data_IF_486610563293
#
_entry.id   IF_486610563293
#
_cell.length_a   1.000
_cell.length_b   1.000
_cell.length_c   1.000
_cell.angle_alpha   90.00
_cell.angle_beta   90.00
_cell.angle_gamma   90.00
#
_symmetry.space_group_name_H-M   'P 1'
#
loop_
_entity.id
_entity.type
_entity.pdbx_description
1 polymer ?
#
# COMPACT_ATOMS: atom_id res chain seq x y z
N UNK A 1 2.99 22.81 -10.47
CA UNK A 1 3.36 22.38 -10.29
C UNK A 1 3.09 21.14 -9.91
N UNK A 2 2.85 21.30 -9.93
CA UNK A 2 2.75 20.18 -10.59
C UNK A 2 3.08 19.46 -9.91
N UNK A 3 3.60 18.47 -10.16
CA UNK A 3 4.16 16.91 -10.19
C UNK A 3 4.92 17.10 -8.93
N UNK A 4 4.53 16.53 -7.88
CA UNK A 4 5.39 16.02 -6.32
C UNK A 4 5.38 14.46 -6.53
N UNK A 5 6.48 14.44 -6.04
CA UNK A 5 7.17 12.79 -5.63
C UNK A 5 6.35 13.03 -4.44
N UNK A 6 6.28 11.32 -3.54
CA UNK A 6 6.27 11.23 -2.47
C UNK A 6 7.20 11.38 -1.55
N UNK A 7 7.63 12.09 -0.39
CA UNK A 7 8.44 12.41 0.46
C UNK A 7 8.62 11.42 1.11
N UNK A 8 10.28 10.70 1.23
CA UNK A 8 11.35 10.13 1.69
C UNK A 8 10.74 9.83 3.39
N UNK A 9 10.32 11.06 3.96
CA UNK A 9 9.93 10.85 5.36
C UNK A 9 8.69 10.50 5.29
N UNK A 10 7.87 10.28 4.82
CA UNK A 10 6.73 9.78 5.03
C UNK A 10 6.52 8.18 4.40
N UNK A 11 7.32 8.30 3.79
CA UNK A 11 7.62 6.78 3.78
C UNK A 11 8.09 5.75 4.76
N UNK A 12 8.87 6.69 5.92
CA UNK A 12 9.56 5.81 6.68
C UNK A 12 8.65 6.38 7.95
N UNK A 13 7.60 7.60 8.28
CA UNK A 13 6.71 7.14 8.77
C UNK A 13 5.68 5.98 9.04
N UNK A 14 5.25 5.60 7.38
CA UNK A 14 5.02 4.69 7.06
C UNK A 14 5.34 3.00 7.48
N UNK A 15 7.00 3.02 7.67
CA UNK A 15 7.08 1.79 7.58
C UNK A 15 7.24 1.55 9.05
N UNK A 16 7.30 2.36 9.87
CA UNK A 16 7.30 2.28 10.99
C UNK A 16 5.62 2.37 11.61
N UNK A 17 5.04 2.73 11.28
CA UNK A 17 3.51 2.45 11.06
C UNK A 17 3.18 0.89 11.08
N UNK A 18 3.78 0.22 9.79
CA UNK A 18 3.99 -1.31 9.60
C UNK A 18 5.20 -2.02 10.47
N UNK A 19 5.69 -1.64 11.39
CA UNK A 19 6.82 -2.38 11.89
C UNK A 19 6.83 -3.58 12.80
N UNK A 20 5.26 -3.56 13.04
CA UNK A 20 4.64 -5.01 14.00
C UNK A 20 4.66 -6.17 12.64
N UNK A 21 4.46 -5.71 11.24
CA UNK A 21 4.37 -6.99 10.78
C UNK A 21 5.88 -6.89 10.12
N UNK A 22 5.93 -8.48 9.73
CA UNK A 22 7.27 -9.57 9.44
C UNK A 22 6.86 -9.11 7.62
N UNK A 23 8.31 -8.77 6.82
CA UNK A 23 8.66 -8.94 5.09
C UNK A 23 7.59 -8.02 4.70
N UNK A 24 8.09 -6.70 4.78
CA UNK A 24 7.28 -5.31 4.65
C UNK A 24 8.64 -4.74 4.09
N UNK A 25 8.15 -4.85 2.31
CA UNK A 25 9.31 -4.04 1.93
C UNK A 25 8.89 -3.45 0.89
N UNK A 26 9.57 -2.75 0.28
CA UNK A 26 9.41 -1.42 -0.42
C UNK A 26 10.12 -1.04 -1.94
N UNK A 27 9.84 -0.90 -2.95
CA UNK A 27 10.23 -0.76 -4.36
C UNK A 27 10.20 1.05 -4.53
N UNK A 28 11.42 1.83 -4.87
CA UNK A 28 11.11 3.07 -5.40
C UNK A 28 10.65 3.04 -6.65
N UNK A 29 9.98 3.88 -7.02
CA UNK A 29 9.70 4.19 -8.53
C UNK A 29 8.60 5.28 -9.33
N UNK A 30 9.83 6.46 -9.83
CA UNK A 30 9.66 6.99 -10.19
C UNK A 30 8.60 8.42 -9.34
N UNK A 31 9.07 8.68 -8.25
CA UNK A 31 8.79 9.61 -7.04
C UNK A 31 7.96 8.65 -6.21
N UNK A 32 7.23 7.22 -6.28
CA UNK A 32 6.67 6.81 -5.57
C UNK A 32 6.86 5.34 -5.09
N UNK A 33 6.47 4.84 -4.49
CA UNK A 33 6.80 3.64 -3.39
C UNK A 33 5.98 2.71 -3.82
N UNK A 34 5.99 1.49 -4.01
CA UNK A 34 5.32 0.44 -4.18
C UNK A 34 5.34 -0.24 -2.60
N UNK A 35 4.25 -0.65 -2.54
CA UNK A 35 4.47 -1.41 -0.76
C UNK A 35 4.27 -3.22 -0.74
N UNK A 36 5.11 -3.83 -0.40
CA UNK A 36 4.73 -5.15 -0.33
C UNK A 36 4.85 -6.10 0.78
N UNK A 37 4.02 -6.99 0.33
CA UNK A 37 3.89 -7.28 2.43
C UNK A 37 3.76 -9.24 2.11
N UNK A 38 5.32 -9.68 2.53
CA UNK A 38 5.60 -11.09 2.29
C UNK A 38 5.37 -11.17 0.36
N UNK A 39 6.12 -10.59 0.30
CA UNK A 39 6.35 -10.49 -1.70
C UNK A 39 4.49 -10.06 -2.36
N UNK A 40 3.98 -10.02 -1.92
CA UNK A 40 2.72 -9.76 -2.19
C UNK A 40 2.34 -7.79 -2.56
N UNK A 41 2.49 -7.08 -3.48
CA UNK A 41 1.77 -5.87 -3.54
C UNK A 41 0.60 -5.33 -2.95
N UNK A 42 0.67 -5.28 -2.03
CA UNK A 42 -0.73 -4.27 -0.90
C UNK A 42 -0.94 -2.98 -1.32
N UNK A 43 -0.33 -1.99 -1.83
CA UNK A 43 -0.70 -0.88 -2.24
C UNK A 43 0.95 -0.19 -2.58
N UNK A 44 0.66 0.99 -2.08
CA UNK A 44 1.84 1.87 -2.23
C UNK A 44 1.77 3.47 -1.86
N UNK A 45 2.66 3.93 -2.05
CA UNK A 45 2.75 5.96 -1.46
C UNK A 45 2.47 6.81 -2.92
N UNK A 46 1.66 7.23 -3.18
CA UNK A 46 1.53 8.34 -4.39
C UNK A 46 1.20 9.56 -4.04
N UNK A 47 1.82 10.60 -4.05
CA UNK A 47 2.08 11.61 -3.22
C UNK A 47 1.17 12.04 -1.83
N UNK A 48 2.19 11.43 -1.23
CA UNK A 48 2.28 11.27 0.07
C UNK A 48 0.51 10.95 0.72
N UNK A 49 0.28 9.81 -0.03
CA UNK A 49 -0.68 9.01 0.19
C UNK A 49 -0.23 7.88 0.94
N UNK A 50 -1.26 7.11 1.84
CA UNK A 50 -1.25 5.22 0.95
C UNK A 50 -2.54 5.18 0.70
N UNK A 51 -2.18 4.15 -0.43
CA UNK A 51 -3.30 3.72 -1.29
C UNK A 51 -3.52 2.44 -1.35
N UNK A 52 -4.35 1.14 -1.15
CA UNK A 52 -3.96 -0.11 -0.60
C UNK A 52 -5.08 -0.55 -2.41
N UNK A 53 -5.09 -1.75 -2.29
CA UNK A 53 -5.54 -2.36 -3.45
C UNK A 53 -7.27 -2.83 -3.32
N UNK A 54 -8.15 -2.74 -3.80
CA UNK A 54 -9.84 -2.47 -3.51
C UNK A 54 -9.82 -3.82 -3.47
N UNK A 55 -9.40 -5.09 -2.49
CA UNK A 55 -9.94 -6.27 -2.41
C UNK A 55 -10.93 -6.06 -1.28
N UNK A 56 -11.47 -7.11 -1.39
CA UNK A 56 -12.98 -6.98 -0.21
C UNK A 56 -12.77 -6.96 0.76
N UNK A 57 -11.70 -7.89 1.83
CA UNK A 57 -11.23 -7.88 2.84
C UNK A 57 -10.99 -6.47 3.45
N UNK A 58 -10.55 -5.46 2.40
CA UNK A 58 -9.80 -4.50 2.65
C UNK A 58 -11.35 -3.21 2.81
N UNK A 59 -12.19 -3.46 1.64
CA UNK A 59 -13.49 -2.92 1.69
C UNK A 59 -14.54 -2.88 2.95
N UNK A 60 -14.17 -4.25 3.70
CA UNK A 60 -15.15 -4.82 4.71
C UNK A 60 -14.07 -4.23 6.15
N UNK A 61 -12.88 -4.23 6.00
CA UNK A 61 -12.31 -3.99 7.07
C UNK A 61 -12.35 -2.28 7.48
N UNK A 62 -12.16 -1.19 6.31
CA UNK A 62 -11.97 -0.09 6.57
C UNK A 62 -13.22 0.42 7.13
N UNK A 63 -13.61 1.04 7.75
CA UNK A 63 -14.81 1.88 8.23
C UNK A 63 -15.59 3.15 7.31
N UNK A 64 -14.81 3.57 6.37
CA UNK A 64 -14.81 4.21 5.44
C UNK A 64 -14.27 3.82 4.23
N UNK A 65 -14.87 3.87 3.07
CA UNK A 65 -14.32 3.58 1.72
C UNK A 65 -14.34 4.75 1.10
N UNK A 66 -13.28 5.23 0.34
CA UNK A 66 -12.45 6.58 -0.19
C UNK A 66 -11.70 5.49 -1.03
N UNK A 67 -12.15 6.14 -2.75
CA UNK A 67 -11.87 5.52 -3.75
C UNK A 67 -10.80 6.33 -4.40
N UNK A 68 -9.01 6.41 -4.17
CA UNK A 68 -8.59 7.52 -5.39
C UNK A 68 -7.61 6.79 -6.32
N UNK A 69 -7.26 7.88 -7.14
CA UNK A 69 -6.78 7.42 -8.19
C UNK A 69 -4.99 7.57 -8.10
N UNK A 70 -4.31 6.23 -7.86
CA UNK A 70 -2.62 6.78 -7.78
C UNK A 70 -1.86 7.73 -8.02
N UNK A 71 -2.44 7.69 -9.79
CA UNK A 71 -2.06 8.80 -10.97
C UNK A 71 -2.67 8.69 -12.02
N UNK A 72 -2.93 9.63 -12.75
CA UNK A 72 -4.03 9.94 -13.85
C UNK A 72 -4.12 8.51 -14.46
N UNK A 73 -4.95 8.03 -14.92
CA UNK A 73 -4.55 6.93 -16.23
C UNK A 73 -4.33 5.55 -15.41
N UNK A 74 -4.60 5.23 -14.13
CA UNK A 74 -4.47 3.79 -13.33
C UNK A 74 -5.79 3.99 -12.73
N UNK A 75 -5.93 2.26 -12.45
CA UNK A 75 -7.22 1.82 -11.61
C UNK A 75 -6.98 2.88 -10.41
N UNK A 76 -8.55 2.44 -9.53
CA UNK A 76 -8.72 3.38 -8.64
C UNK A 76 -8.01 2.43 -7.35
N UNK A 77 -8.33 3.42 -6.04
CA UNK A 77 -7.56 2.31 -4.81
C UNK A 77 -8.17 2.97 -4.25
N UNK A 78 -7.85 2.45 -3.11
CA UNK A 78 -8.45 2.64 -2.00
C UNK A 78 -7.55 3.88 -0.87
N UNK A 79 -8.33 5.14 -0.15
CA UNK A 79 -6.80 5.63 0.47
C UNK A 79 -7.19 5.68 1.87
N UNK A 80 -5.99 5.53 2.57
CA UNK A 80 -6.01 4.74 4.19
C UNK A 80 -5.72 6.07 4.53
N UNK A 81 -6.64 6.66 5.54
CA UNK A 81 -6.36 8.08 6.05
C UNK A 81 -5.90 7.90 7.23
N UNK A 82 -6.26 6.34 8.09
CA UNK A 82 -5.87 6.28 9.26
C UNK A 82 -4.61 6.05 9.54
N UNK A 83 -3.21 6.42 9.13
CA UNK A 83 -2.03 6.27 8.70
C UNK A 83 -1.24 6.59 10.14
N UNK A 84 -2.01 6.83 11.03
CA UNK A 84 -1.59 6.79 12.24
C UNK A 84 -1.99 6.46 13.35
N UNK A 85 -2.63 5.20 13.62
CA UNK A 85 -3.06 4.23 13.91
C UNK A 85 -2.61 3.08 13.38
N UNK A 86 -1.25 2.95 14.24
CA UNK A 86 -0.41 1.47 14.19
C UNK A 86 -1.37 0.12 14.15
N UNK A 87 -2.21 0.25 15.35
CA UNK A 87 -2.94 -1.38 15.17
C UNK A 87 -3.89 -1.42 13.92
N UNK A 88 -4.82 0.05 13.43
CA UNK A 88 -5.16 -0.30 12.30
C UNK A 88 -4.81 -0.77 11.43
N UNK A 89 -3.74 -0.13 10.98
CA UNK A 89 -3.03 -0.91 9.33
C UNK A 89 -2.35 -1.85 9.70
N UNK A 90 -1.71 -2.20 10.71
CA UNK A 90 -1.34 -3.46 11.02
C UNK A 90 -2.19 -4.13 10.77
N UNK A 91 -4.00 -4.27 11.23
CA UNK A 91 -4.94 -5.13 11.11
C UNK A 91 -5.24 -4.97 9.25
N UNK A 92 -5.34 -3.81 9.22
CA UNK A 92 -5.54 -4.14 7.54
C UNK A 92 -4.93 -4.83 6.69
N UNK A 93 -3.29 -4.35 6.67
CA UNK A 93 -2.76 -5.53 6.01
C UNK A 93 -2.66 -6.76 5.76
N UNK A 94 -2.63 -7.13 7.63
CA UNK A 94 -3.11 -8.66 7.38
C UNK A 94 -4.56 -9.08 7.08
N UNK A 95 -5.59 -8.60 7.01
CA UNK A 95 -6.67 -8.99 6.45
C UNK A 95 -6.55 -8.84 5.00
N UNK A 96 -5.75 -8.23 4.55
CA UNK A 96 -6.15 -8.62 2.94
C UNK A 96 -5.18 -9.23 2.20
N UNK A 97 -4.10 -9.91 3.36
CA UNK A 97 -2.77 -11.19 3.00
C UNK A 97 -3.59 -12.06 2.03
N UNK A 98 -4.36 -12.14 2.37
CA UNK A 98 -5.45 -13.69 1.13
C UNK A 98 -5.55 -13.60 -0.26
N UNK A 99 -6.37 -11.99 -0.36
CA UNK A 99 -6.32 -11.89 -1.28
C UNK A 99 -5.67 -10.69 -2.46
N UNK A 100 -4.81 -10.81 -2.18
CA UNK A 100 -3.71 -9.91 -2.55
C UNK A 100 -3.14 -11.14 -3.62
N UNK A 101 -3.12 -10.60 -4.95
CA UNK A 101 -2.11 -11.04 -5.82
C UNK A 101 -0.96 -11.86 -5.11
N UNK A 102 -1.01 -13.26 -6.20
CA UNK A 102 0.72 -13.92 -5.87
C UNK A 102 1.55 -13.10 -6.46
N UNK A 103 2.52 -13.09 -5.63
CA UNK A 103 3.68 -12.23 -6.89
C UNK A 103 4.06 -12.98 -7.68
N UNK A 104 4.25 -11.85 -9.06
CA UNK A 104 4.79 -12.61 -10.55
C UNK A 104 6.27 -13.16 -10.45
N UNK A 105 5.77 -14.79 -10.48
CA UNK A 105 7.26 -15.43 -10.60
C UNK A 105 7.75 -15.17 -11.34
N UNK A 106 8.96 -15.01 -11.99
CA UNK A 106 9.80 -14.64 -12.81
C UNK A 106 10.11 -16.15 -13.18
N UNK A 107 9.73 -16.18 -13.40
CA UNK A 107 9.98 -17.01 -13.59
C UNK A 107 10.85 -17.63 -13.85
N UNK A 108 10.90 -18.60 -13.01
CA UNK A 108 11.96 -18.96 -13.21
C UNK A 108 12.34 -19.99 -13.33
N UNK A 109 12.30 -19.88 -13.50
CA UNK A 109 12.40 -20.95 -14.01
C UNK A 109 13.08 -21.62 -13.86
N UNK A 110 13.63 -21.82 -13.57
CA UNK A 110 13.90 -21.80 -13.95
C UNK A 110 14.12 -22.82 -13.55
#
# INVERSE_FOLDING_TARGET
MLFRSSNKEYLQFILEQLSDLEEITFRAMMGEYILYYWGKIVGGIYDDRLLVKPVKSALSYMPEVRYELPYEGAKEMLLVEDVDDKDFLTGLFQAMYEELPAPKKKNVRK
#
